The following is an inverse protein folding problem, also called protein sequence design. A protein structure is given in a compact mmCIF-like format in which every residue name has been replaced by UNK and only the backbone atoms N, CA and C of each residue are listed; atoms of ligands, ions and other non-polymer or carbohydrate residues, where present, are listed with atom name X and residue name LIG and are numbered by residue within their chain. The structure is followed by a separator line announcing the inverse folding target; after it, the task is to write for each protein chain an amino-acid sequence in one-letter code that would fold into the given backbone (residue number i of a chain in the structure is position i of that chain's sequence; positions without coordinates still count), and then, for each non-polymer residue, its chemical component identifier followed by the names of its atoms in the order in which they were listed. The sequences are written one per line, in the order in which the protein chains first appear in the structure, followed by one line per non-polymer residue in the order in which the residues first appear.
data_IF_932747690660
#
_entry.id   IF_932747690660
#
_cell.length_a   1.000
_cell.length_b   1.000
_cell.length_c   1.000
_cell.angle_alpha   90.00
_cell.angle_beta   90.00
_cell.angle_gamma   90.00
#
_symmetry.space_group_name_H-M   'P 1'
#
loop_
_entity.id
_entity.type
_entity.pdbx_description
1 polymer ?
#
# COMPACT_ATOMS: atom_id res chain seq x y z
N UNK A 1 15.16 20.59 1.16
CA UNK A 1 14.48 19.28 0.89
C UNK A 1 14.67 18.41 2.15
N UNK A 2 13.98 18.05 2.67
CA UNK A 2 14.10 16.98 3.84
C UNK A 2 14.17 15.71 2.98
N UNK A 3 15.51 15.17 2.59
CA UNK A 3 14.97 13.85 2.07
C UNK A 3 14.92 12.99 2.58
N UNK A 4 13.51 11.90 2.34
CA UNK A 4 12.90 10.84 3.54
C UNK A 4 13.82 10.27 4.34
N UNK A 5 14.19 10.25 5.71
CA UNK A 5 15.29 8.95 5.85
C UNK A 5 14.42 8.17 5.84
N UNK A 6 15.56 7.32 4.65
CA UNK A 6 15.21 6.05 4.42
C UNK A 6 15.57 5.12 5.24
N UNK A 7 15.03 5.06 6.36
CA UNK A 7 14.69 4.21 7.40
C UNK A 7 14.65 3.05 6.91
N UNK A 8 16.18 1.96 7.01
CA UNK A 8 16.42 0.45 6.21
C UNK A 8 14.82 -0.30 7.06
N UNK A 9 14.82 0.12 8.27
CA UNK A 9 13.33 -0.83 8.87
C UNK A 9 12.41 -0.57 8.65
N UNK A 10 11.89 0.84 8.19
CA UNK A 10 10.51 0.91 7.46
C UNK A 10 10.34 0.42 6.46
N UNK A 11 11.19 0.36 5.45
CA UNK A 11 10.94 0.16 4.11
C UNK A 11 11.05 -1.53 3.91
N UNK A 12 11.90 -2.44 5.11
CA UNK A 12 12.03 -3.66 4.84
C UNK A 12 10.66 -4.64 5.82
N UNK A 13 10.02 -3.60 6.66
CA UNK A 13 8.34 -3.57 7.44
C UNK A 13 7.48 -3.44 6.08
N UNK A 14 7.60 -2.27 5.29
CA UNK A 14 6.50 -1.99 4.16
C UNK A 14 6.49 -3.24 3.45
N UNK A 15 7.65 -3.45 2.49
CA UNK A 15 7.75 -4.92 1.91
C UNK A 15 7.83 -5.85 2.38
N UNK A 16 7.48 -6.54 3.41
CA UNK A 16 7.10 -7.68 4.11
C UNK A 16 5.32 -7.70 4.28
N UNK A 17 4.96 -6.14 4.52
CA UNK A 17 3.26 -6.17 4.90
C UNK A 17 2.76 -6.54 3.16
N UNK A 18 3.37 -5.93 2.17
CA UNK A 18 2.98 -6.19 0.93
C UNK A 18 3.17 -7.46 0.70
N UNK A 19 3.87 -7.60 0.70
CA UNK A 19 4.22 -9.61 -0.18
C UNK A 19 3.57 -10.47 0.67
N UNK A 20 3.20 -10.01 1.83
CA UNK A 20 2.35 -10.72 2.61
C UNK A 20 0.58 -10.52 2.15
N UNK A 21 0.44 -9.58 1.69
CA UNK A 21 -1.12 -9.37 1.32
C UNK A 21 -1.72 -8.82 2.62
N UNK A 22 -1.15 -8.64 3.33
CA UNK A 22 -1.80 -7.83 4.74
C UNK A 22 -2.53 -6.90 5.09
N UNK A 23 -3.50 -5.92 4.59
CA UNK A 23 -3.90 -5.03 4.15
C UNK A 23 -4.25 -4.64 5.90
N UNK A 24 -4.83 -5.40 6.78
CA UNK A 24 -5.13 -4.91 8.34
C UNK A 24 -2.99 -4.73 8.68
N UNK A 25 -2.03 -5.60 8.37
CA UNK A 25 -0.59 -4.40 8.73
C UNK A 25 -0.38 -3.05 7.90
N UNK A 26 -1.24 -3.05 6.75
CA UNK A 26 -0.81 -2.23 5.97
C UNK A 26 -1.50 -0.68 7.11
N UNK A 27 -2.73 -0.66 7.16
CA UNK A 27 -3.60 0.02 7.87
C UNK A 27 -3.06 0.42 9.42
N UNK A 28 -2.86 -0.66 9.73
CA UNK A 28 -1.89 0.12 11.10
C UNK A 28 -0.82 0.25 10.83
N UNK A 29 0.40 0.41 9.84
CA UNK A 29 1.63 0.91 9.80
C UNK A 29 1.19 2.11 9.40
N UNK A 30 0.52 2.64 8.41
CA UNK A 30 -0.12 3.65 8.20
C UNK A 30 -0.18 4.93 8.75
N UNK A 31 -1.18 3.62 10.59
CA UNK A 31 -1.31 4.89 11.78
C UNK A 31 -0.02 5.14 12.08
N UNK A 32 0.97 4.60 12.69
CA UNK A 32 1.76 4.42 13.43
C UNK A 32 2.92 5.53 12.72
N UNK A 33 3.06 5.67 11.58
CA UNK A 33 4.78 5.81 10.89
C UNK A 33 4.09 7.12 9.97
N UNK A 34 3.03 7.19 9.50
CA UNK A 34 2.92 8.10 8.53
C UNK A 34 1.57 9.20 8.95
N UNK A 35 0.72 8.59 10.54
CA UNK A 35 0.04 10.04 11.30
C UNK A 35 -1.06 9.97 10.09
N UNK A 36 -1.67 8.57 9.43
CA UNK A 36 -2.78 9.34 9.02
C UNK A 36 -4.59 9.60 9.48
N UNK A 37 -5.28 10.29 9.42
CA UNK A 37 -6.62 10.95 9.94
C UNK A 37 -7.58 9.92 10.05
N UNK A 38 -8.05 9.65 11.05
CA UNK A 38 -9.26 9.13 11.33
C UNK A 38 -10.11 8.28 10.31
N UNK A 39 -10.33 9.59 9.68
CA UNK A 39 -11.54 9.16 8.31
C UNK A 39 -11.13 8.14 7.34
N UNK A 40 -9.30 8.68 7.40
CA UNK A 40 -8.78 7.56 6.46
C UNK A 40 -8.79 5.99 7.25
N UNK A 41 -8.09 5.79 8.37
CA UNK A 41 -7.97 5.00 9.16
C UNK A 41 -9.42 3.96 9.11
N UNK A 42 -10.18 4.50 9.36
CA UNK A 42 -11.97 4.02 9.59
C UNK A 42 -11.89 3.57 7.99
N UNK A 43 -11.59 3.43 7.34
CA UNK A 43 -12.06 2.82 5.88
C UNK A 43 -11.98 1.49 6.02
N UNK A 44 -12.77 0.52 5.43
CA UNK A 44 -12.71 -1.20 5.08
C UNK A 44 -11.73 -1.48 4.26
N UNK A 45 -12.44 -2.67 4.52
CA UNK A 45 -10.53 -3.88 4.43
C UNK A 45 -10.86 -3.52 2.74
N UNK A 46 -11.65 -3.21 2.25
CA UNK A 46 -11.80 -3.33 0.29
C UNK A 46 -10.88 -2.02 0.36
N UNK A 47 -11.34 -0.88 0.78
CA UNK A 47 -10.50 0.61 0.63
C UNK A 47 -8.71 0.01 0.88
N UNK A 48 -8.49 0.00 1.51
CA UNK A 48 -7.12 -0.58 2.25
C UNK A 48 -6.61 -2.11 1.43
N UNK A 49 -7.21 -2.93 0.60
CA UNK A 49 -7.18 -3.50 -0.61
C UNK A 49 -6.44 -3.11 -2.12
N UNK A 50 -7.60 -2.18 -2.10
CA UNK A 50 -6.78 -1.15 -2.93
C UNK A 50 -5.85 -0.48 -3.15
N UNK A 51 -5.67 0.54 -2.03
CA UNK A 51 -4.57 1.01 -1.65
C UNK A 51 -3.18 0.24 -1.70
N UNK A 52 -3.83 -0.86 -1.11
CA UNK A 52 -2.53 -1.70 -1.31
C UNK A 52 -2.19 -2.28 -2.71
N UNK A 53 -2.78 -3.03 -3.26
CA UNK A 53 -2.74 -2.97 -4.77
C UNK A 53 -1.73 -2.02 -5.65
N UNK A 54 -2.53 -0.95 -5.21
CA UNK A 54 -1.80 0.32 -6.39
C UNK A 54 -0.46 0.86 -5.44
N UNK A 55 -0.43 0.64 -4.42
CA UNK A 55 1.20 1.14 -3.51
C UNK A 55 2.05 -0.14 -4.67
N UNK A 56 1.85 -1.44 -4.25
CA UNK A 56 2.32 -2.13 -4.85
C UNK A 56 2.61 -2.33 -6.73
N UNK A 57 2.26 -1.94 -7.07
CA UNK A 57 2.04 -1.48 -8.61
C UNK A 57 3.51 -0.29 -8.99
N UNK A 58 3.32 0.67 -7.75
CA UNK A 58 3.95 2.11 -7.57
C UNK A 58 5.43 1.92 -7.39
N UNK A 59 5.80 0.89 -6.88
CA UNK A 59 7.24 -0.02 -6.21
C UNK A 59 7.70 -0.91 -7.13
N UNK A 60 9.40 0.12 -6.84
CA UNK A 60 10.05 -0.55 -8.00
C UNK A 60 10.86 -1.84 -7.06
N UNK A 61 10.62 -2.14 -5.85
CA UNK A 61 10.90 -3.14 -5.09
C UNK A 61 10.29 -4.07 -5.16
N UNK A 62 8.95 -4.41 -6.02
CA UNK A 62 7.97 -5.40 -5.53
C UNK A 62 7.70 -5.74 -7.14
N UNK A 63 8.32 -5.70 -8.43
CA UNK A 63 8.09 -5.83 -9.76
C UNK A 63 7.76 -7.63 -9.49
N UNK A 64 7.92 -8.50 -8.94
CA UNK A 64 7.34 -9.68 -8.89
C UNK A 64 6.02 -9.74 -8.65
N UNK A 65 5.03 -8.95 -7.79
CA UNK A 65 3.92 -8.56 -7.33
C UNK A 65 2.82 -7.85 -8.21
N UNK A 66 3.87 -7.54 -9.38
CA UNK A 66 3.13 -6.22 -10.50
C UNK A 66 2.08 -6.73 -10.84
N UNK A 67 1.97 -7.82 -11.49
CA UNK A 67 0.84 -8.59 -12.99
C UNK A 67 0.12 -9.13 -11.92
N UNK A 68 0.17 -9.72 -10.77
CA UNK A 68 -1.08 -10.50 -9.88
C UNK A 68 -1.92 -8.98 -9.28
N UNK A 69 -1.38 -8.12 -8.91
CA UNK A 69 -2.36 -6.73 -8.49
C UNK A 69 -2.52 -6.15 -9.57
N UNK A 70 -1.77 -5.66 -10.89
CA UNK A 70 -3.22 -5.15 -11.89
C UNK A 70 -4.25 -6.26 -12.04
N UNK A 71 -3.70 -7.84 -12.17
CA UNK A 71 -4.97 -8.28 -12.54
C UNK A 71 -5.99 -8.25 -11.49
N UNK A 72 -5.49 -7.84 -10.39
CA UNK A 72 -6.63 -7.49 -8.74
C UNK A 72 -7.45 -6.60 -9.58
N UNK A 73 -6.69 -5.35 -9.48
CA UNK A 73 -7.35 -4.18 -10.01
C UNK A 73 -8.35 -3.84 -10.83
N UNK A 74 -8.06 -4.25 -12.19
CA UNK A 74 -9.01 -4.82 -13.41
C UNK A 74 -10.07 -5.29 -13.05
N UNK A 75 -10.05 -6.32 -12.14
CA UNK A 75 -11.17 -7.34 -12.02
C UNK A 75 -11.52 -6.56 -10.96
N UNK A 76 -11.86 -5.76 -10.29
CA UNK A 76 -12.78 -4.65 -9.55
C UNK A 76 -12.77 -3.23 -10.08
N UNK A 77 -11.87 -3.06 -11.29
CA UNK A 77 -12.64 -1.66 -11.76
C UNK A 77 -11.64 -0.94 -11.20
N UNK A 78 -10.56 -0.84 -10.63
CA UNK A 78 -9.26 0.77 -10.35
C UNK A 78 -8.34 0.45 -11.63
N UNK A 79 -7.76 1.61 -11.82
CA UNK A 79 -6.60 1.63 -12.19
C UNK A 79 -5.51 2.15 -11.56
N UNK A 80 -3.88 1.68 -11.44
CA UNK A 80 -2.81 1.69 -11.17
C UNK A 80 -2.28 2.81 -9.86
N UNK A 81 -3.22 3.71 -10.78
CA UNK A 81 -2.78 5.12 -10.32
C UNK A 81 -3.23 5.65 -8.78
N UNK A 82 -2.66 6.06 -8.34
CA UNK A 82 -2.62 6.43 -6.86
C UNK A 82 -3.67 7.21 -6.61
N UNK A 83 -4.22 8.04 -7.29
CA UNK A 83 -5.63 9.05 -7.41
C UNK A 83 -6.57 8.39 -7.74
N UNK A 84 -8.00 8.81 -7.02
CA UNK A 84 -8.94 7.78 -7.33
C UNK A 84 -9.52 6.65 -6.57
N UNK A 85 -9.85 6.96 -5.14
CA UNK A 85 -10.19 6.00 -4.59
C UNK A 85 -11.97 5.69 -4.04
#
# INVERSE_FOLDING_TARGET
MMQPNANPEYESRLRKILADGDWAALREFARKENQISDDIYEKDEHFWSVLMHKIICNRIDQLHLHAASRAWLERNGYSTDLGGF
#
